data_IF_950345507292
#
_entry.id   IF_950345507292
#
_cell.length_a   1.000
_cell.length_b   1.000
_cell.length_c   1.000
_cell.angle_alpha   90.00
_cell.angle_beta   90.00
_cell.angle_gamma   90.00
#
_symmetry.space_group_name_H-M   'P 1'
#
loop_
_entity.id
_entity.type
_entity.pdbx_description
1 polymer ?
#
# COMPACT_ATOMS: atom_id res chain seq x y z
N UNK A 1 -10.31 -22.38 13.68
CA UNK A 1 -10.60 -21.44 14.34
C UNK A 1 -9.21 -20.44 14.41
N UNK A 2 -9.48 -19.71 13.63
CA UNK A 2 -8.04 -18.69 13.41
C UNK A 2 -8.39 -17.88 14.26
N UNK A 3 -6.95 -17.32 15.54
CA UNK A 3 -7.29 -15.75 15.67
C UNK A 3 -7.24 -14.62 15.33
N UNK A 4 -8.02 -13.88 14.23
CA UNK A 4 -7.74 -12.18 14.09
C UNK A 4 -6.95 -11.49 14.84
N UNK A 5 -6.22 -11.63 14.60
CA UNK A 5 -5.00 -10.48 15.50
C UNK A 5 -5.89 -8.99 14.64
N UNK A 6 -6.96 -8.39 15.77
CA UNK A 6 -6.76 -7.14 15.45
C UNK A 6 -6.62 -6.32 16.39
N UNK A 7 -5.81 -5.47 15.78
CA UNK A 7 -5.07 -4.50 16.87
C UNK A 7 -5.12 -2.62 15.83
N UNK A 8 -5.67 -2.47 17.05
CA UNK A 8 -5.51 -0.59 17.21
C UNK A 8 -4.27 -0.22 16.99
N UNK A 9 -3.86 0.33 15.56
CA UNK A 9 -2.49 0.88 15.25
C UNK A 9 -2.46 2.07 14.68
N UNK A 10 -1.25 3.04 14.90
CA UNK A 10 -0.57 4.24 14.15
C UNK A 10 -0.19 3.77 12.95
N UNK A 11 0.91 4.36 12.24
CA UNK A 11 1.57 3.92 11.39
C UNK A 11 2.59 4.94 10.62
N UNK A 12 3.77 4.88 11.75
CA UNK A 12 4.61 5.65 10.87
C UNK A 12 5.86 5.37 11.33
N UNK A 13 6.83 5.92 10.20
CA UNK A 13 8.70 5.90 10.41
C UNK A 13 9.01 6.67 11.17
N UNK A 14 10.20 5.71 12.43
CA UNK A 14 10.39 6.10 13.35
C UNK A 14 11.62 6.45 13.45
N UNK A 15 12.06 7.77 13.76
CA UNK A 15 13.07 8.39 13.88
C UNK A 15 14.23 8.33 15.20
N UNK A 16 15.18 7.91 15.77
CA UNK A 16 16.10 8.29 16.82
C UNK A 16 16.27 10.22 16.80
N UNK A 17 16.56 10.81 17.59
CA UNK A 17 16.68 11.75 18.36
C UNK A 17 18.09 12.40 17.69
N UNK A 18 18.68 11.43 16.86
CA UNK A 18 19.99 11.69 16.23
C UNK A 18 19.88 11.59 14.95
N UNK A 19 18.61 11.72 14.31
CA UNK A 19 18.16 12.31 12.90
C UNK A 19 18.26 10.92 12.20
N UNK A 20 18.39 9.64 12.63
CA UNK A 20 18.19 8.25 11.66
C UNK A 20 17.08 7.84 12.09
N UNK A 21 17.11 6.69 11.08
CA UNK A 21 15.97 5.87 11.21
C UNK A 21 16.20 4.77 11.55
N UNK A 22 15.04 4.06 11.97
CA UNK A 22 14.64 2.52 12.27
C UNK A 22 14.63 1.83 10.92
N UNK A 23 14.83 0.58 10.54
CA UNK A 23 14.81 -0.48 9.40
C UNK A 23 15.69 -1.78 9.75
N UNK A 24 15.06 -2.36 9.48
CA UNK A 24 15.70 -4.34 9.29
C UNK A 24 16.78 -4.03 8.53
N UNK A 25 17.59 -4.68 8.96
CA UNK A 25 18.79 -5.42 7.93
C UNK A 25 18.46 -6.50 6.85
N UNK A 26 18.05 -6.85 5.89
CA UNK A 26 17.64 -7.95 5.34
C UNK A 26 18.26 -8.77 5.24
N UNK A 27 20.01 -8.58 5.18
CA UNK A 27 21.22 -9.65 5.25
C UNK A 27 21.37 -10.47 6.40
N UNK A 28 21.10 -9.78 7.65
CA UNK A 28 21.48 -9.94 8.91
C UNK A 28 19.84 -10.31 9.77
N UNK A 29 18.89 -9.75 9.46
CA UNK A 29 17.53 -10.11 10.25
C UNK A 29 17.28 -8.89 11.45
N UNK A 30 18.43 -8.41 11.47
CA UNK A 30 18.85 -7.25 12.66
C UNK A 30 17.70 -5.85 12.79
N UNK A 31 17.06 -4.99 13.72
CA UNK A 31 16.83 -4.30 13.63
C UNK A 31 17.91 -3.61 14.02
N UNK A 32 17.91 -2.43 12.94
CA UNK A 32 19.21 -1.14 13.28
C UNK A 32 18.31 0.11 13.21
N UNK A 33 19.36 1.29 12.86
CA UNK A 33 18.69 2.30 12.65
C UNK A 33 20.44 2.95 11.83
N UNK A 34 19.64 4.32 10.85
CA UNK A 34 20.96 4.65 9.92
C UNK A 34 20.17 5.93 9.25
N UNK A 35 21.21 6.14 8.34
CA UNK A 35 20.83 7.61 7.66
C UNK A 35 19.61 7.50 6.29
N UNK A 36 18.70 8.05 6.55
CA UNK A 36 17.31 7.98 5.98
C UNK A 36 17.67 7.36 4.46
N UNK A 37 18.78 8.51 3.87
CA UNK A 37 19.03 8.10 2.33
C UNK A 37 19.49 6.77 1.98
N UNK A 38 20.04 5.91 3.14
CA UNK A 38 20.63 4.36 3.02
C UNK A 38 20.21 3.24 3.66
N UNK A 39 19.32 3.75 4.46
CA UNK A 39 18.17 2.96 5.10
C UNK A 39 16.68 2.53 4.73
N UNK A 40 16.09 0.99 4.25
CA UNK A 40 14.96 0.53 3.74
C UNK A 40 13.98 1.31 4.53
N UNK A 41 12.61 1.48 4.13
CA UNK A 41 11.99 1.88 5.04
C UNK A 41 10.74 1.31 4.92
N UNK A 42 11.38 -0.26 6.09
CA UNK A 42 10.87 -1.36 6.02
C UNK A 42 10.76 -1.90 7.42
N UNK A 43 10.32 -1.11 8.64
CA UNK A 43 10.24 -1.13 9.76
C UNK A 43 9.12 -0.12 10.32
N UNK A 44 8.06 -0.58 10.82
CA UNK A 44 6.84 0.65 11.23
C UNK A 44 6.45 0.07 12.93
N UNK A 45 5.93 1.28 13.48
CA UNK A 45 5.51 1.16 14.65
C UNK A 45 3.88 1.21 15.20
N UNK A 46 3.18 -0.47 15.51
CA UNK A 46 1.92 0.37 15.81
C UNK A 46 2.21 0.18 17.05
N UNK A 47 0.34 0.92 17.84
CA UNK A 47 0.12 1.54 18.84
C UNK A 47 -1.52 0.97 19.48
N UNK A 48 -1.54 0.09 20.46
CA UNK A 48 -2.69 -0.01 21.21
C UNK A 48 -3.35 0.50 22.61
N UNK A 49 -3.34 1.68 22.73
CA UNK A 49 -3.43 2.31 24.49
C UNK A 49 -1.76 2.59 24.30
N UNK A 50 -1.39 2.19 25.31
CA UNK A 50 0.18 2.41 25.69
C UNK A 50 0.97 1.07 25.41
N UNK A 51 0.80 0.24 24.79
CA UNK A 51 1.23 -1.04 24.24
C UNK A 51 1.59 -0.57 22.67
N UNK A 52 3.06 -1.21 22.60
CA UNK A 52 3.23 -1.00 20.88
C UNK A 52 4.43 -2.08 20.83
N UNK A 53 4.25 -1.86 19.24
CA UNK A 53 5.36 -3.09 18.68
C UNK A 53 5.90 -2.82 17.87
N UNK A 54 7.23 -2.50 17.36
CA UNK A 54 7.92 -2.49 15.56
C UNK A 54 7.83 -3.98 14.93
N UNK A 55 7.18 -3.77 13.86
CA UNK A 55 7.09 -4.74 13.26
C UNK A 55 7.94 -4.79 11.60
N UNK A 56 8.08 -5.40 11.15
CA UNK A 56 9.08 -5.92 10.04
C UNK A 56 7.76 -6.30 8.90
N UNK A 57 7.99 -5.34 7.68
CA UNK A 57 7.21 -4.86 6.89
C UNK A 57 7.24 -5.97 5.76
N UNK A 58 8.54 -6.74 5.41
CA UNK A 58 8.72 -7.11 4.53
C UNK A 58 8.34 -9.03 4.94
N UNK A 59 8.20 -8.98 5.96
CA UNK A 59 7.38 -10.77 6.78
C UNK A 59 6.49 -10.74 7.69
N UNK A 60 6.01 -11.22 8.35
CA UNK A 60 5.11 -11.70 9.34
C UNK A 60 5.47 -12.01 10.82
N UNK A 61 6.69 -11.90 11.00
CA UNK A 61 7.85 -12.10 12.09
C UNK A 61 7.75 -10.53 12.77
N UNK A 62 7.32 -11.07 14.42
CA UNK A 62 7.76 -9.96 15.06
C UNK A 62 9.36 -9.74 15.12
N UNK A 63 9.80 -8.67 16.01
CA UNK A 63 10.82 -8.08 16.28
C UNK A 63 11.36 -8.36 17.85
N UNK A 64 12.05 -9.63 18.26
CA UNK A 64 12.84 -9.23 19.83
C UNK A 64 13.36 -9.04 19.87
N UNK A 65 13.70 -8.22 21.47
CA UNK A 65 14.73 -7.31 21.14
C UNK A 65 15.78 -7.87 22.82
N UNK A 66 16.69 -7.27 22.62
CA UNK A 66 17.86 -8.64 23.32
C UNK A 66 18.80 -6.98 23.72
N UNK A 67 19.68 -7.35 24.77
CA UNK A 67 20.43 -6.32 25.25
C UNK A 67 22.19 -6.10 24.75
N UNK A 68 21.95 -6.79 24.13
CA UNK A 68 23.19 -6.24 22.87
C UNK A 68 23.29 -6.87 21.31
N UNK A 69 21.47 -6.70 21.02
CA UNK A 69 20.75 -6.21 19.78
C UNK A 69 19.48 -6.84 19.82
N UNK A 70 18.99 -6.32 18.43
CA UNK A 70 17.41 -6.70 17.88
C UNK A 70 17.30 -7.07 17.01
N UNK A 71 16.16 -8.13 16.17
CA UNK A 71 16.38 -8.86 15.31
C UNK A 71 15.10 -9.17 14.79
N UNK A 72 14.68 -9.69 13.71
CA UNK A 72 13.21 -10.35 13.34
C UNK A 72 13.40 -12.19 14.18
N UNK A 73 12.42 -12.36 14.36
CA UNK A 73 12.20 -14.03 15.25
C UNK A 73 12.26 -14.47 14.06
N UNK A 74 13.62 -15.73 14.20
CA UNK A 74 14.09 -16.52 12.85
C UNK A 74 14.91 -16.10 12.02
N UNK A 75 15.39 -15.11 12.48
CA UNK A 75 16.69 -14.44 11.53
C UNK A 75 18.19 -15.40 11.80
N UNK A 76 18.96 -15.71 10.97
CA UNK A 76 20.39 -16.45 11.44
C UNK A 76 20.61 -16.04 12.58
N UNK A 77 20.79 -14.98 12.91
CA UNK A 77 21.06 -14.34 14.09
C UNK A 77 20.32 -14.91 15.68
N UNK A 78 19.34 -15.85 15.49
CA UNK A 78 18.17 -16.15 16.18
C UNK A 78 18.28 -17.39 15.99
N UNK A 79 18.72 -18.26 15.31
CA UNK A 79 18.43 -19.45 14.99
C UNK A 79 19.56 -20.51 15.28
N UNK A 80 19.93 -20.21 16.55
CA UNK A 80 20.89 -20.62 17.59
C UNK A 80 19.94 -21.17 18.17
N UNK A 81 20.85 -22.05 19.11
CA UNK A 81 20.20 -23.38 20.51
C UNK A 81 19.30 -22.31 21.63
N UNK A 82 19.58 -20.92 21.71
CA UNK A 82 18.84 -20.38 22.43
C UNK A 82 18.01 -20.20 22.57
N UNK A 83 17.03 -20.01 21.17
CA UNK A 83 16.12 -19.39 20.79
C UNK A 83 14.82 -20.45 20.97
N UNK A 84 14.96 -21.06 21.19
CA UNK A 84 13.93 -22.28 20.88
C UNK A 84 12.90 -22.73 22.09
N UNK A 85 13.08 -21.87 23.66
CA UNK A 85 12.04 -22.10 24.38
C UNK A 85 11.31 -20.81 25.63
N UNK A 86 10.88 -19.46 24.82
CA UNK A 86 11.02 -18.42 24.65
C UNK A 86 10.34 -17.90 23.73
N UNK A 87 9.02 -17.61 23.49
CA UNK A 87 8.08 -16.48 22.65
C UNK A 87 8.26 -15.46 23.49
N UNK A 88 9.42 -14.69 23.40
CA UNK A 88 9.84 -13.53 24.35
C UNK A 88 8.89 -12.48 24.18
N UNK A 89 8.15 -11.98 25.06
CA UNK A 89 7.05 -10.66 25.14
C UNK A 89 7.96 -9.51 24.67
N UNK A 90 7.30 -9.37 23.30
CA UNK A 90 7.48 -8.19 22.10
C UNK A 90 7.01 -7.29 22.28
N UNK A 91 6.31 -6.97 23.12
CA UNK A 91 5.44 -5.82 23.66
C UNK A 91 6.16 -4.63 24.61
N UNK A 92 6.27 -3.54 23.55
CA UNK A 92 7.06 -2.44 24.48
C UNK A 92 5.65 -1.19 24.82
N UNK A 93 5.90 -0.60 25.59
CA UNK A 93 5.45 0.36 26.22
C UNK A 93 5.48 1.75 26.14
N UNK A 94 5.06 2.44 25.23
CA UNK A 94 5.09 4.23 24.82
C UNK A 94 5.49 4.85 26.43
N UNK A 95 6.27 5.46 26.10
CA UNK A 95 6.23 6.93 27.21
C UNK A 95 6.43 7.94 26.18
N UNK A 96 5.77 8.66 26.55
CA UNK A 96 5.27 9.96 26.26
C UNK A 96 6.23 10.74 26.53
N UNK A 97 7.43 11.42 25.98
CA UNK A 97 8.05 12.80 26.27
C UNK A 97 8.15 13.96 26.00
N UNK A 98 8.42 15.48 26.75
CA UNK A 98 7.95 16.77 25.68
C UNK A 98 8.57 16.27 23.78
N UNK A 99 7.98 17.32 23.19
CA UNK A 99 8.46 17.97 22.08
C UNK A 99 8.40 16.74 20.96
N UNK A 100 6.94 15.98 20.84
CA UNK A 100 6.90 15.00 20.12
C UNK A 100 7.76 14.15 20.17
N UNK A 101 8.12 13.59 21.44
CA UNK A 101 9.02 12.43 21.41
C UNK A 101 8.50 11.20 22.61
N UNK A 102 8.67 10.20 22.40
CA UNK A 102 8.86 9.20 22.79
C UNK A 102 9.82 8.03 23.42
N UNK A 103 9.79 7.50 24.82
CA UNK A 103 10.57 5.91 24.59
C UNK A 103 9.84 4.77 24.70
N UNK A 104 11.30 4.03 24.49
CA UNK A 104 10.10 2.79 24.03
C UNK A 104 10.60 1.95 25.02
N UNK A 105 9.55 1.02 26.16
CA UNK A 105 10.17 0.34 27.21
C UNK A 105 9.58 -0.71 27.60
N UNK A 106 10.05 -2.05 28.01
CA UNK A 106 9.83 -3.51 28.35
C UNK A 106 10.52 -3.61 29.92
N UNK A 107 9.59 -4.00 30.48
CA UNK A 107 10.30 -4.33 31.94
C UNK A 107 10.82 -3.53 32.70
N UNK A 108 10.40 -2.10 32.43
CA UNK A 108 11.28 -1.06 32.94
C UNK A 108 12.91 -0.57 32.26
N UNK A 109 13.38 -1.76 30.69
CA UNK A 109 14.44 -1.13 30.30
C UNK A 109 13.83 -0.29 28.75
N UNK A 110 14.57 0.32 28.57
CA UNK A 110 14.51 1.18 27.47
C UNK A 110 15.28 0.68 26.30
N UNK A 111 14.42 1.13 24.78
CA UNK A 111 15.24 0.37 23.67
C UNK A 111 15.91 1.53 23.53
N UNK A 112 17.41 1.53 23.30
CA UNK A 112 18.42 2.14 22.71
C UNK A 112 18.25 2.08 21.61
N UNK A 113 18.94 3.20 20.42
CA UNK A 113 20.01 3.09 19.40
C UNK A 113 20.78 3.66 19.97
N UNK A 114 21.94 2.60 19.70
CA UNK A 114 23.69 2.50 19.80
C UNK A 114 24.30 3.64 18.68
N UNK A 115 25.38 4.19 19.51
CA UNK A 115 26.46 4.84 18.38
C UNK A 115 26.90 4.07 16.62
N UNK A 116 26.44 2.74 17.20
CA UNK A 116 26.97 1.74 15.95
C UNK A 116 26.21 1.41 15.37
N UNK A 117 24.97 1.63 15.38
CA UNK A 117 23.91 1.82 14.67
C UNK A 117 23.01 0.25 15.08
N UNK A 118 23.28 -0.35 15.94
CA UNK A 118 22.34 -1.11 17.13
C UNK A 118 21.43 -0.54 17.28
N UNK A 119 20.06 -1.38 17.57
CA UNK A 119 19.01 -1.11 18.47
C UNK A 119 18.79 -2.52 19.37
N UNK A 120 19.27 -2.29 21.00
CA UNK A 120 19.47 -2.61 21.96
C UNK A 120 18.16 -2.14 22.93
N UNK A 121 17.61 -3.47 23.91
CA UNK A 121 17.24 -3.08 24.90
C UNK A 121 17.87 -3.24 26.32
N UNK A 122 18.36 -2.32 26.57
CA UNK A 122 19.69 -2.24 27.33
C UNK A 122 19.78 -1.01 28.45
N UNK A 123 18.76 0.55 28.69
CA UNK A 123 18.92 1.39 28.85
C UNK A 123 18.25 1.35 30.37
N UNK A 124 18.63 1.53 31.46
CA UNK A 124 17.56 1.87 32.80
C UNK A 124 17.05 3.14 32.62
N UNK A 125 17.08 4.08 32.02
CA UNK A 125 16.86 5.72 31.80
C UNK A 125 16.60 6.16 30.21
N UNK A 126 15.52 6.53 29.86
CA UNK A 126 15.31 7.36 28.78
C UNK A 126 16.36 8.82 28.45
N UNK A 127 17.10 8.38 27.94
CA UNK A 127 18.16 9.81 27.32
C UNK A 127 18.36 9.99 25.91
N UNK A 128 19.23 10.38 25.45
CA UNK A 128 19.02 10.85 24.07
C UNK A 128 19.10 9.68 22.95
N UNK A 129 19.59 8.97 23.44
CA UNK A 129 19.35 7.55 22.31
C UNK A 129 18.67 6.74 22.59
N UNK A 130 17.56 7.13 23.51
CA UNK A 130 16.28 5.78 23.97
C UNK A 130 15.62 6.80 23.18
N UNK A 131 15.20 7.87 22.88
CA UNK A 131 14.51 9.01 22.67
C UNK A 131 14.13 8.81 21.06
N UNK A 132 12.63 8.39 20.88
CA UNK A 132 12.38 8.41 19.45
C UNK A 132 11.36 9.32 19.24
N UNK A 133 11.03 9.80 18.00
CA UNK A 133 10.02 10.40 17.03
C UNK A 133 9.71 10.42 16.05
N UNK A 134 8.26 10.67 15.09
CA UNK A 134 7.73 10.58 14.11
C UNK A 134 8.23 11.75 13.80
N UNK A 135 8.30 11.77 12.04
CA UNK A 135 8.39 12.96 10.90
C UNK A 135 7.26 13.98 11.25
N UNK A 136 7.77 15.32 11.43
CA UNK A 136 6.75 16.31 11.34
C UNK A 136 5.74 16.48 10.57
N UNK A 137 6.02 15.76 9.17
CA UNK A 137 5.13 15.92 8.20
C UNK A 137 4.73 14.87 8.23
N UNK A 138 4.18 13.81 8.99
CA UNK A 138 3.82 12.54 8.89
C UNK A 138 2.75 12.82 9.50
N UNK A 139 1.31 12.68 9.03
CA UNK A 139 -0.01 12.82 9.53
C UNK A 139 -0.45 11.12 10.81
N UNK A 140 -1.24 11.95 11.14
CA UNK A 140 -1.18 10.44 12.17
C UNK A 140 -2.59 10.22 11.96
N UNK A 141 -2.70 8.82 11.39
CA UNK A 141 -4.13 8.29 11.10
C UNK A 141 -4.26 7.22 12.04
N UNK A 142 -4.86 7.21 12.32
CA UNK A 142 -5.76 6.09 13.56
C UNK A 142 -6.73 4.90 12.27
N UNK A 143 -6.19 3.85 13.08
CA UNK A 143 -6.91 2.52 12.49
C UNK A 143 -6.93 1.45 12.58
N UNK A 144 -7.06 0.19 12.43
CA UNK A 144 -6.41 -1.00 13.17
C UNK A 144 -6.18 -1.91 11.81
N UNK A 145 -5.12 -2.47 12.35
CA UNK A 145 -4.38 -3.80 11.19
C UNK A 145 -4.57 -4.70 11.10
N UNK A 146 -5.50 -5.75 10.19
CA UNK A 146 -5.81 -6.75 10.01
C UNK A 146 -4.83 -8.04 8.82
N UNK A 147 -4.59 -9.27 9.17
CA UNK A 147 -4.12 -10.19 8.61
C UNK A 147 -4.74 -10.87 8.25
N UNK A 148 -5.18 -11.72 7.09
CA UNK A 148 -5.67 -12.52 7.02
C UNK A 148 -5.10 -13.55 5.98
N UNK A 149 -5.33 -14.78 6.01
CA UNK A 149 -4.58 -15.59 4.94
C UNK A 149 -5.85 -16.24 4.00
N UNK A 150 -5.27 -15.04 2.60
CA UNK A 150 -5.84 -15.37 1.36
C UNK A 150 -4.84 -16.09 0.72
N UNK A 151 -5.64 -17.70 0.00
CA UNK A 151 -4.97 -18.05 -1.35
C UNK A 151 -3.47 -18.57 -0.48
N UNK A 152 -3.45 -19.22 0.37
CA UNK A 152 -2.16 -19.47 1.10
C UNK A 152 -1.41 -18.33 1.23
N UNK A 153 -1.11 -17.04 1.21
CA UNK A 153 -0.68 -15.97 1.46
C UNK A 153 -0.96 -14.82 2.68
N UNK A 154 -0.20 -14.51 3.67
CA UNK A 154 -0.53 -13.35 4.57
C UNK A 154 -0.94 -12.33 3.97
N UNK A 155 -1.98 -11.55 3.74
CA UNK A 155 -2.11 -10.36 3.44
C UNK A 155 -2.96 -9.20 4.78
N UNK A 156 -2.29 -8.22 4.82
CA UNK A 156 -2.31 -7.77 5.55
C UNK A 156 -2.72 -6.13 5.39
N UNK A 157 -3.74 -5.71 5.84
CA UNK A 157 -4.61 -4.48 5.30
C UNK A 157 -4.68 -3.25 6.85
N UNK A 158 -4.14 -2.14 6.53
CA UNK A 158 -4.48 -0.79 7.59
C UNK A 158 -5.93 -0.42 7.17
N UNK A 159 -6.79 -1.13 7.80
CA UNK A 159 -8.65 0.20 8.08
C UNK A 159 -8.34 0.91 8.35
N UNK A 160 -8.82 2.21 8.79
CA UNK A 160 -9.23 3.25 9.17
C UNK A 160 -10.92 3.07 9.39
N UNK A 161 -11.49 3.21 8.43
CA UNK A 161 -13.31 3.08 8.66
C UNK A 161 -13.84 2.08 8.12
N UNK A 162 -14.58 1.44 8.95
CA UNK A 162 -15.44 -0.26 8.85
C UNK A 162 -16.66 -0.01 7.98
N UNK A 163 -17.24 1.55 8.11
CA UNK A 163 -18.55 1.61 7.50
C UNK A 163 -18.14 1.88 5.95
N UNK A 164 -16.93 2.65 5.62
CA UNK A 164 -16.30 2.00 4.30
C UNK A 164 -16.34 0.49 3.66
N UNK A 165 -17.39 0.36 2.41
CA UNK A 165 -17.77 -0.67 1.62
C UNK A 165 -15.97 -1.85 1.85
N UNK A 166 -15.27 -1.31 1.08
CA UNK A 166 -13.91 -1.82 0.37
C UNK A 166 -13.63 -2.24 1.88
N UNK A 167 -13.11 -0.96 2.81
CA UNK A 167 -12.55 -1.61 4.13
C UNK A 167 -13.03 -2.55 4.95
N UNK A 168 -14.04 -2.77 4.56
CA UNK A 168 -15.37 -3.51 5.48
C UNK A 168 -14.74 -5.04 5.13
N UNK A 169 -14.94 -5.29 3.79
CA UNK A 169 -14.59 -6.27 2.98
C UNK A 169 -13.12 -6.88 3.18
N UNK A 170 -12.35 -5.61 3.38
CA UNK A 170 -10.80 -6.03 4.09
C UNK A 170 -10.56 -6.31 5.13
N UNK A 171 -11.53 -5.72 6.08
CA UNK A 171 -11.58 -6.21 7.26
C UNK A 171 -12.12 -7.51 7.40
N UNK A 172 -13.11 -7.99 6.91
CA UNK A 172 -13.59 -9.36 7.18
C UNK A 172 -13.27 -10.59 7.01
N UNK A 173 -11.68 -10.26 5.64
CA UNK A 173 -10.41 -11.14 5.49
C UNK A 173 -10.56 -11.50 4.04
N UNK A 174 -11.34 -10.88 3.56
CA UNK A 174 -11.07 -11.02 1.70
C UNK A 174 -10.79 -10.02 1.12
N UNK A 175 -10.05 -9.75 -0.70
CA UNK A 175 -10.38 -8.62 -1.00
C UNK A 175 -11.65 -8.19 -1.88
N UNK A 176 -11.60 -6.58 -1.88
CA UNK A 176 -13.09 -6.37 -2.39
C UNK A 176 -13.01 -6.90 -4.14
N UNK A 177 -14.29 -6.78 -4.40
CA UNK A 177 -14.29 -7.78 -6.40
C UNK A 177 -13.13 -9.01 -6.34
N UNK A 178 -13.75 -9.51 -5.42
CA UNK A 178 -13.11 -11.10 -5.52
C UNK A 178 -13.00 -11.77 -7.17
N UNK A 179 -14.36 -11.75 -7.41
CA UNK A 179 -14.14 -13.00 -8.41
C UNK A 179 -13.50 -11.64 -9.71
N UNK A 180 -13.53 -10.31 -10.08
CA UNK A 180 -13.03 -9.83 -10.84
C UNK A 180 -11.25 -9.93 -10.36
N UNK A 181 -11.12 -9.74 -9.19
CA UNK A 181 -9.70 -10.27 -9.09
C UNK A 181 -8.61 -11.81 -9.71
N UNK A 182 -10.18 -12.39 -9.10
CA UNK A 182 -9.32 -13.74 -9.87
C UNK A 182 -9.30 -13.80 -11.59
N UNK A 183 -10.41 -12.97 -12.29
CA UNK A 183 -10.05 -13.05 -13.57
C UNK A 183 -9.02 -11.92 -14.71
N UNK A 184 -8.64 -10.85 -13.35
CA UNK A 184 -7.58 -10.75 -13.84
C UNK A 184 -6.40 -11.32 -13.43
N UNK A 185 -6.29 -11.80 -12.25
CA UNK A 185 -4.90 -13.12 -12.36
C UNK A 185 -5.02 -14.06 -13.28
N UNK A 186 -6.30 -14.55 -14.35
CA UNK A 186 -6.17 -15.20 -15.20
C UNK A 186 -6.21 -15.03 -16.66
N UNK A 187 -6.23 -13.71 -16.51
CA UNK A 187 -6.34 -13.25 -17.90
C UNK A 187 -4.65 -12.36 -18.15
N UNK A 188 -4.71 -11.83 -17.39
CA UNK A 188 -3.11 -10.67 -17.00
C UNK A 188 -2.28 -11.72 -17.93
N UNK A 189 -1.01 -10.69 -18.27
CA UNK A 189 -0.14 -11.13 -19.22
C UNK A 189 1.19 -11.09 -18.17
N UNK A 190 1.19 -12.26 -17.15
CA UNK A 190 2.68 -12.11 -16.55
C UNK A 190 3.45 -11.58 -16.91
N UNK A 191 4.92 -11.03 -15.86
CA UNK A 191 5.90 -10.00 -16.81
C UNK A 191 5.78 -9.07 -17.33
N UNK A 192 4.32 -8.69 -18.01
CA UNK A 192 4.31 -7.59 -18.21
C UNK A 192 4.05 -6.05 -17.11
N UNK A 193 3.81 -4.53 -17.71
CA UNK A 193 3.53 -3.89 -16.28
C UNK A 193 1.76 -3.78 -16.13
N UNK A 194 1.62 -4.11 -15.18
CA UNK A 194 -0.12 -3.51 -14.69
C UNK A 194 -0.14 -2.12 -14.47
N UNK A 195 -1.35 -1.54 -14.92
CA UNK A 195 -1.42 0.32 -14.05
C UNK A 195 -3.17 0.39 -13.58
N UNK A 196 -2.85 0.56 -12.19
CA UNK A 196 -4.09 0.76 -11.52
C UNK A 196 -4.40 2.46 -11.26
N UNK A 197 -5.50 2.71 -12.02
CA UNK A 197 -5.54 3.82 -12.18
C UNK A 197 -6.76 4.21 -11.19
N UNK A 198 -7.41 4.92 -10.30
CA UNK A 198 -7.84 5.09 -8.76
C UNK A 198 -7.65 4.03 -7.93
N UNK A 199 -6.61 4.10 -7.66
CA UNK A 199 -6.04 2.96 -7.04
C UNK A 199 -6.44 2.41 -5.49
N UNK A 200 -7.39 3.72 -5.18
CA UNK A 200 -7.73 4.13 -3.66
C UNK A 200 -6.82 3.58 -2.52
N UNK A 201 -7.28 2.45 -1.51
CA UNK A 201 -6.25 1.98 -0.45
C UNK A 201 -5.47 0.36 -1.01
N UNK A 202 -5.25 0.53 -2.09
CA UNK A 202 -4.36 -0.41 -2.85
C UNK A 202 -5.32 -2.24 -2.26
N UNK A 203 -6.36 -1.96 -2.79
CA UNK A 203 -7.29 -3.67 -3.15
C UNK A 203 -6.43 -4.35 -4.17
N UNK A 204 -6.99 -3.75 -5.34
CA UNK A 204 -6.26 -4.27 -6.68
C UNK A 204 -5.08 -4.40 -6.82
N UNK A 205 -4.04 -3.02 -6.38
CA UNK A 205 -2.76 -3.25 -6.59
C UNK A 205 -2.29 -3.79 -5.70
N UNK A 206 -2.65 -4.29 -4.52
CA UNK A 206 -1.79 -5.56 -3.69
C UNK A 206 -2.08 -7.04 -4.49
N UNK A 207 -3.35 -7.04 -4.67
CA UNK A 207 -3.66 -8.51 -5.34
C UNK A 207 -2.72 -9.05 -6.83
N UNK A 208 -2.87 -7.27 -7.49
CA UNK A 208 -1.59 -7.54 -8.84
C UNK A 208 -0.28 -8.10 -8.20
N UNK A 209 0.08 -7.37 -7.48
CA UNK A 209 1.76 -7.43 -6.92
C UNK A 209 1.35 -9.24 -6.70
N UNK A 210 0.78 -9.25 -5.27
CA UNK A 210 0.70 -10.41 -5.32
C UNK A 210 0.32 -11.75 -5.54
N UNK A 211 -0.56 -12.00 -6.39
CA UNK A 211 -1.19 -13.20 -7.51
C UNK A 211 -1.02 -13.00 -8.63
N UNK A 212 -0.64 -12.11 -9.54
CA UNK A 212 -0.70 -12.25 -11.08
C UNK A 212 0.40 -12.07 -11.45
N UNK A 213 2.18 -12.06 -10.87
CA UNK A 213 3.30 -11.79 -11.38
C UNK A 213 3.39 -10.98 -12.41
N UNK A 214 2.87 -9.18 -12.37
CA UNK A 214 3.48 -8.44 -13.12
C UNK A 214 5.09 -8.31 -12.95
N UNK A 215 6.03 -7.64 -14.15
CA UNK A 215 7.46 -7.34 -13.96
C UNK A 215 6.97 -5.84 -12.59
N UNK A 216 6.09 -5.17 -12.80
CA UNK A 216 6.01 -3.45 -11.86
C UNK A 216 4.50 -3.17 -11.90
N UNK A 217 3.83 -2.80 -11.10
CA UNK A 217 2.21 -2.44 -10.50
C UNK A 217 3.19 -0.72 -10.42
N UNK A 218 2.16 -0.22 -11.55
CA UNK A 218 2.02 1.47 -11.16
C UNK A 218 0.69 1.80 -11.19
N UNK A 219 0.56 2.94 -9.89
CA UNK A 219 -0.70 2.76 -9.34
C UNK A 219 -0.57 4.99 -9.76
N UNK A 220 -1.89 4.87 -9.36
CA UNK A 220 -2.27 6.42 -9.76
C UNK A 220 -3.47 6.54 -8.57
N UNK A 221 -3.70 7.42 -7.48
CA UNK A 221 -4.35 7.87 -6.58
C UNK A 221 -4.26 9.22 -6.73
N UNK A 222 -5.04 10.24 -7.01
CA UNK A 222 -5.18 11.44 -6.84
C UNK A 222 -5.57 11.97 -5.06
N UNK A 223 -6.20 11.26 -4.25
CA UNK A 223 -7.08 11.47 -2.71
C UNK A 223 -6.01 11.28 -2.17
N UNK A 224 -5.63 12.76 -1.36
CA UNK A 224 -4.25 12.29 -0.31
C UNK A 224 -4.76 11.15 0.91
N UNK A 225 -5.66 11.31 1.06
CA UNK A 225 -6.53 9.75 2.26
C UNK A 225 -6.15 8.74 1.83
N UNK A 226 -6.86 8.42 0.69
CA UNK A 226 -6.27 6.94 -0.12
C UNK A 226 -5.37 6.42 -0.15
N UNK A 227 -4.07 7.89 -0.59
CA UNK A 227 -2.43 7.57 -0.73
C UNK A 227 -1.96 6.83 0.64
N UNK A 228 -2.01 7.82 2.04
CA UNK A 228 -1.85 7.87 2.95
C UNK A 228 -1.90 5.87 3.35
N UNK A 229 -3.23 5.87 2.88
CA UNK A 229 -3.70 4.38 3.70
C UNK A 229 -2.69 3.13 2.44
N UNK A 230 -2.73 3.48 1.66
CA UNK A 230 -2.52 2.86 0.41
C UNK A 230 -0.95 2.04 0.59
N UNK A 231 0.00 3.77 0.75
CA UNK A 231 1.42 3.50 1.00
C UNK A 231 1.25 2.80 2.13
N UNK A 232 0.50 2.49 3.50
CA UNK A 232 0.63 1.63 4.39
C UNK A 232 0.28 0.17 4.31
N UNK A 233 -0.81 -0.16 2.95
CA UNK A 233 -0.52 -1.28 2.60
C UNK A 233 -0.23 -1.90 1.89
N UNK A 234 0.70 -0.93 0.80
CA UNK A 234 2.07 -1.66 -0.11
C UNK A 234 2.94 -2.06 0.83
N UNK A 235 3.39 -0.73 1.69
CA UNK A 235 4.26 -1.33 2.97
C UNK A 235 4.07 -2.31 3.65
N UNK A 236 2.52 -2.76 4.22
CA UNK A 236 2.49 -4.32 5.16
C UNK A 236 2.43 -5.19 4.70
N UNK A 237 2.13 -5.48 3.18
CA UNK A 237 2.37 -6.25 2.29
C UNK A 237 4.13 -6.54 1.36
N UNK A 238 5.15 -5.83 1.88
CA UNK A 238 5.98 -5.86 1.22
C UNK A 238 6.47 -5.98 -0.56
N UNK A 239 5.10 -5.31 -0.75
CA UNK A 239 5.11 -4.95 -2.33
C UNK A 239 5.85 -4.37 -2.60
N UNK A 240 7.32 -4.67 -3.02
CA UNK A 240 8.49 -3.94 -3.42
C UNK A 240 8.35 -3.57 -5.16
N UNK A 241 7.58 -4.51 -6.02
CA UNK A 241 7.38 -3.84 -7.51
C UNK A 241 5.73 -3.20 -7.18
N UNK A 242 5.33 -2.71 -6.49
CA UNK A 242 4.38 -1.37 -7.11
C UNK A 242 5.06 -0.12 -6.48
N UNK A 243 5.21 0.47 -7.83
CA UNK A 243 5.55 1.72 -8.09
C UNK A 243 4.21 3.12 -7.70
N UNK A 244 4.90 3.59 -6.66
CA UNK A 244 3.93 4.70 -5.91
C UNK A 244 4.76 6.26 -6.56
N UNK A 245 5.68 6.04 -7.16
CA UNK A 245 6.35 7.61 -7.56
C UNK A 245 4.98 8.32 -8.17
N UNK A 246 3.88 7.97 -8.89
CA UNK A 246 3.11 8.99 -9.97
C UNK A 246 1.37 9.00 -8.36
N UNK A 247 1.76 8.72 -7.45
CA UNK A 247 0.46 9.02 -6.00
C UNK A 247 0.25 10.90 -6.31
N UNK A 248 -0.58 10.98 -6.59
CA UNK A 248 -1.05 12.47 -6.23
C UNK A 248 -1.27 13.10 -8.01
N UNK A 249 -1.37 11.85 -8.54
CA UNK A 249 -1.81 12.38 -10.02
C UNK A 249 -2.80 11.79 -10.22
N UNK A 250 -3.60 12.27 -10.98
CA UNK A 250 -4.86 12.22 -11.87
C UNK A 250 -4.57 12.20 -13.25
N UNK A 251 -4.80 11.14 -14.30
CA UNK A 251 -4.99 10.77 -15.71
C UNK A 251 -6.60 11.48 -16.06
N UNK A 252 -5.66 12.00 -17.27
CA UNK A 252 -7.36 12.16 -18.63
C UNK A 252 -6.72 12.58 -19.57
N UNK A 253 -7.40 13.51 -20.45
CA UNK A 253 -7.07 13.43 -21.79
C UNK A 253 -5.89 14.58 -21.79
N UNK A 254 -5.96 15.74 -21.31
CA UNK A 254 -4.59 16.92 -21.23
C UNK A 254 -4.63 17.26 -19.87
N UNK A 255 -3.46 18.05 -19.72
CA UNK A 255 -3.04 18.83 -18.37
C UNK A 255 -4.09 19.93 -18.03
N UNK A 256 -4.88 19.48 -17.03
CA UNK A 256 -5.43 20.54 -15.69
C UNK A 256 -4.78 20.30 -14.48
N UNK A 257 -5.55 21.73 -13.90
CA UNK A 257 -5.53 21.38 -12.28
C UNK A 257 -6.93 20.67 -12.03
N UNK A 258 -7.26 19.89 -10.77
CA UNK A 258 -8.48 19.44 -10.55
C UNK A 258 -8.40 19.50 -9.00
N UNK A 259 -10.05 19.25 -8.63
CA UNK A 259 -9.85 19.12 -7.01
C UNK A 259 -10.64 18.01 -6.83
N UNK A 260 -10.08 17.11 -5.61
CA UNK A 260 -10.83 16.03 -5.43
C UNK A 260 -12.20 16.26 -4.76
N UNK A 261 -13.20 16.11 -5.12
CA UNK A 261 -14.76 16.42 -4.87
C UNK A 261 -15.13 14.88 -4.40
N UNK A 262 -15.15 14.54 -2.80
CA UNK A 262 -15.82 13.28 -2.43
C UNK A 262 -17.61 13.74 -1.44
N UNK A 263 -18.23 13.19 -2.50
CA UNK A 263 -19.93 13.54 -2.03
C UNK A 263 -20.50 12.42 -1.09
N UNK A 264 -19.63 11.57 -0.91
CA UNK A 264 -20.25 10.92 0.98
C UNK A 264 -18.65 11.29 1.28
N UNK A 265 -18.16 11.64 2.43
CA UNK A 265 -17.36 11.60 3.35
C UNK A 265 -16.70 10.05 4.06
N UNK A 266 -17.98 9.07 3.67
CA UNK A 266 -17.90 7.83 4.99
C UNK A 266 -17.43 7.12 3.36
N UNK A 267 -17.37 7.25 2.00
CA UNK A 267 -17.13 5.95 1.02
C UNK A 267 -16.13 6.96 0.11
N UNK A 268 -14.63 7.28 0.44
CA UNK A 268 -13.48 7.40 -0.55
C UNK A 268 -13.50 6.76 -1.69
N UNK A 269 -14.06 5.35 -1.94
CA UNK A 269 -13.96 4.87 -3.29
C UNK A 269 -15.10 5.53 -4.58
N UNK A 270 -15.78 6.85 -4.03
CA UNK A 270 -16.38 7.25 -4.84
C UNK A 270 -16.09 8.86 -4.93
N UNK A 271 -14.77 9.11 -4.72
CA UNK A 271 -14.40 10.90 -4.97
C UNK A 271 -14.25 10.56 -6.37
N UNK A 272 -14.45 11.84 -6.69
CA UNK A 272 -14.29 12.34 -8.12
C UNK A 272 -13.33 13.47 -7.98
N UNK A 273 -13.13 13.65 -9.69
CA UNK A 273 -11.99 14.88 -9.60
C UNK A 273 -12.81 15.64 -11.02
N UNK A 274 -13.18 17.26 -9.75
CA UNK A 274 -13.60 18.33 -10.82
C UNK A 274 -12.50 19.16 -11.31
N UNK A 275 -13.12 19.95 -12.55
CA UNK A 275 -11.77 20.70 -12.74
C UNK A 275 -12.00 22.07 -11.71
N UNK A 276 -10.59 22.48 -11.36
CA UNK A 276 -10.54 24.03 -10.66
C UNK A 276 -8.98 24.20 -11.23
N UNK A 277 -9.42 25.65 -11.29
CA UNK A 277 -7.94 26.27 -11.54
C UNK A 277 -7.32 26.59 -10.69
N UNK A 278 -7.57 26.22 -9.03
CA UNK A 278 -7.46 26.57 -7.87
C UNK A 278 -7.17 25.50 -7.27
N UNK A 279 -7.22 24.20 -8.23
CA UNK A 279 -7.21 23.01 -7.18
C UNK A 279 -5.65 22.41 -7.78
N UNK A 280 -5.64 21.36 -6.19
CA UNK A 280 -4.55 20.96 -5.81
C UNK A 280 -3.67 19.46 -6.52
N UNK A 281 -4.88 19.11 -7.58
CA UNK A 281 -4.24 17.65 -8.12
C UNK A 281 -4.33 17.89 -9.36
N UNK A 282 -2.68 17.43 -10.01
CA UNK A 282 -2.42 17.73 -11.29
C UNK A 282 -2.80 16.68 -12.17
N UNK A 283 -3.69 16.76 -13.32
CA UNK A 283 -4.34 15.59 -14.26
C UNK A 283 -2.88 15.95 -15.13
N UNK A 284 -2.99 14.84 -15.52
CA UNK A 284 -2.15 14.51 -17.23
C UNK A 284 -2.60 13.54 -17.94
N UNK A 285 -1.78 13.40 -19.67
CA UNK A 285 -2.24 12.65 -19.98
C UNK A 285 -1.56 11.32 -19.43
N UNK A 286 -1.68 10.15 -19.58
CA UNK A 286 -1.24 8.87 -19.35
C UNK A 286 -0.32 8.53 -20.63
N UNK A 287 -0.50 8.79 -21.73
CA UNK A 287 0.85 8.63 -22.68
C UNK A 287 2.31 9.37 -22.32
N UNK A 288 1.96 10.29 -21.82
CA UNK A 288 3.25 10.83 -21.72
C UNK A 288 4.20 10.23 -20.12
N UNK A 289 3.47 9.03 -19.74
CA UNK A 289 4.52 8.46 -18.48
C UNK A 289 4.32 6.65 -19.15
N UNK A 290 3.45 6.42 -20.11
CA UNK A 290 3.27 4.90 -19.98
C UNK A 290 3.44 4.51 -21.15
N UNK A 291 3.33 5.05 -22.48
CA UNK A 291 3.61 5.07 -23.66
C UNK A 291 4.93 3.71 -23.77
N UNK A 292 6.07 3.82 -23.42
CA UNK A 292 7.10 2.89 -23.72
C UNK A 292 7.58 2.35 -22.50
N UNK A 293 6.54 1.47 -21.97
CA UNK A 293 6.44 0.89 -20.94
C UNK A 293 5.62 -0.47 -21.49
N UNK A 294 6.06 -1.89 -21.56
CA UNK A 294 5.08 -2.71 -22.18
C UNK A 294 4.14 -3.23 -21.28
N UNK A 295 3.08 -2.70 -21.23
CA UNK A 295 1.51 -2.41 -20.42
C UNK A 295 1.09 -3.82 -20.67
N UNK A 296 0.28 -4.82 -20.31
CA UNK A 296 -0.37 -5.96 -20.32
C UNK A 296 -1.81 -6.03 -19.43
N UNK A 297 -1.96 -4.61 -18.93
CA UNK A 297 -3.16 -4.83 -18.27
C UNK A 297 -3.34 -3.23 -17.68
N UNK A 298 -4.54 -3.15 -18.11
CA UNK A 298 -5.05 -1.42 -17.12
C UNK A 298 -5.87 -1.53 -16.31
N UNK A 299 -6.37 -1.52 -15.14
CA UNK A 299 -7.55 -0.90 -14.71
C UNK A 299 -7.79 0.51 -14.14
N UNK A 300 -9.27 0.78 -14.75
CA UNK A 300 -9.46 2.54 -14.69
C UNK A 300 -10.74 2.39 -14.10
N UNK A 301 -10.87 3.01 -13.15
CA UNK A 301 -12.09 3.28 -12.13
C UNK A 301 -11.92 4.66 -11.34
N UNK A 302 -12.49 5.58 -11.72
CA UNK A 302 -12.31 7.29 -11.64
C UNK A 302 -13.30 7.98 -11.99
N UNK A 303 -14.46 7.48 -11.57
CA UNK A 303 -15.77 7.96 -10.97
C UNK A 303 -16.21 8.52 -11.61
N UNK A 304 -16.41 8.27 -13.37
CA UNK A 304 -16.51 9.56 -14.62
C UNK A 304 -15.87 10.35 -15.46
N UNK A 305 -14.55 10.12 -15.12
CA UNK A 305 -13.61 10.29 -15.75
C UNK A 305 -12.94 9.31 -16.66
N UNK A 306 -13.30 8.25 -16.71
CA UNK A 306 -13.14 6.77 -17.83
C UNK A 306 -12.57 7.33 -19.05
N UNK A 307 -13.27 8.09 -19.61
CA UNK A 307 -13.54 8.34 -21.30
C UNK A 307 -12.32 9.34 -21.38
N UNK A 308 -12.33 9.97 -20.72
CA UNK A 308 -10.44 10.82 -20.60
C UNK A 308 -9.27 10.41 -20.43
N UNK A 309 -9.33 9.38 -19.72
CA UNK A 309 -8.45 8.33 -19.42
C UNK A 309 -7.91 7.73 -20.39
N UNK A 310 -9.32 7.07 -20.92
CA UNK A 310 -8.73 6.16 -22.14
C UNK A 310 -8.39 6.85 -23.53
N UNK A 311 -8.79 8.41 -23.59
CA UNK A 311 -8.25 9.38 -24.40
C UNK A 311 -6.63 9.33 -24.31
N UNK A 312 -6.24 9.75 -23.05
CA UNK A 312 -5.18 10.47 -22.51
C UNK A 312 -4.04 8.86 -22.63
N UNK A 313 -4.51 7.77 -22.84
CA UNK A 313 -3.97 6.63 -22.71
C UNK A 313 -4.16 6.03 -24.23
N UNK A 314 -4.59 6.46 -25.56
CA UNK A 314 -5.01 6.12 -26.76
C UNK A 314 -3.28 5.00 -27.34
N UNK A 315 -2.41 6.23 -27.32
CA UNK A 315 -1.42 5.31 -27.54
C UNK A 315 -0.86 4.54 -27.16
N UNK A 316 -0.78 4.30 -25.71
CA UNK A 316 -0.67 3.05 -24.76
C UNK A 316 -0.78 1.88 -25.54
N UNK A 317 -2.58 2.36 -25.09
CA UNK A 317 -3.64 0.93 -25.44
C UNK A 317 -3.06 0.57 -27.27
N UNK A 318 -3.01 1.39 -28.14
CA UNK A 318 -3.22 1.12 -29.49
C UNK A 318 -1.48 0.08 -29.55
N UNK A 319 -0.62 0.74 -29.27
CA UNK A 319 0.75 0.09 -29.03
C UNK A 319 1.13 -0.71 -28.40
N UNK A 320 0.92 -1.58 -27.36
CA UNK A 320 0.85 -2.41 -26.36
C UNK A 320 -0.68 -3.57 -25.96
N UNK A 321 -1.34 -2.93 -26.51
CA UNK A 321 -3.30 -3.67 -26.79
C UNK A 321 -3.02 -4.77 -25.41
N UNK A 322 -3.30 -4.23 -23.87
CA UNK A 322 -3.08 -4.30 -22.61
C UNK A 322 -4.59 -4.87 -22.76
N UNK A 323 -4.87 -5.81 -21.79
CA UNK A 323 -6.86 -6.09 -21.15
C UNK A 323 -6.72 -5.10 -20.48
N UNK A 324 -8.17 -4.67 -20.48
CA UNK A 324 -8.69 -3.44 -19.54
C UNK A 324 -9.83 -4.15 -18.91
N UNK A 325 -9.59 -3.36 -17.52
CA UNK A 325 -10.89 -3.53 -16.58
C UNK A 325 -10.92 -2.16 -16.17
N UNK A 326 -12.54 -1.60 -16.65
CA UNK A 326 -13.04 -0.60 -16.65
C UNK A 326 -14.50 -0.77 -15.86
N UNK A 327 -14.36 0.53 -15.04
CA UNK A 327 -15.70 0.61 -14.37
C UNK A 327 -16.11 1.71 -15.12
N UNK A 328 -17.23 1.59 -15.86
CA UNK A 328 -18.73 2.78 -16.44
C UNK A 328 -19.73 2.70 -16.03
N UNK A 329 -20.25 4.05 -15.06
CA UNK A 329 -21.56 4.20 -14.64
C UNK A 329 -22.78 3.65 -15.57
N UNK A 330 -23.52 3.54 -15.61
CA UNK A 330 -24.59 2.68 -16.53
C UNK A 330 -25.04 3.57 -17.57
N UNK A 331 -25.19 4.74 -17.36
CA UNK A 331 -25.37 5.87 -18.76
C UNK A 331 -24.01 5.89 -19.96
N UNK A 332 -22.97 5.30 -19.53
CA UNK A 332 -21.95 5.46 -20.28
C UNK A 332 -21.62 4.14 -20.80
N UNK A 333 -22.62 3.10 -20.73
CA UNK A 333 -22.29 1.95 -21.06
C UNK A 333 -22.35 1.93 -22.83
N UNK A 334 -23.39 2.34 -23.49
CA UNK A 334 -23.38 2.36 -24.64
C UNK A 334 -21.89 3.51 -26.02
N UNK A 335 -21.35 4.16 -25.05
CA UNK A 335 -19.74 5.05 -25.36
C UNK A 335 -19.23 3.94 -25.25
N UNK A 336 -18.84 3.00 -24.11
CA UNK A 336 -17.70 1.73 -24.47
C UNK A 336 -18.23 0.89 -25.24
N UNK A 337 -19.17 0.52 -25.82
CA UNK A 337 -19.11 -0.35 -26.70
C UNK A 337 -18.61 0.55 -28.34
N UNK A 338 -19.37 1.45 -28.48
CA UNK A 338 -18.79 2.36 -29.31
C UNK A 338 -17.58 2.55 -29.47
N UNK A 339 -16.38 2.69 -28.10
CA UNK A 339 -14.98 2.58 -28.13
C UNK A 339 -14.55 1.42 -28.30
N UNK A 340 -15.06 0.06 -27.31
CA UNK A 340 -14.29 -0.99 -27.87
C UNK A 340 -14.82 -1.42 -29.42
N UNK A 341 -15.36 -1.05 -30.35
CA UNK A 341 -15.75 -1.06 -31.66
C UNK A 341 -14.36 -0.33 -32.50
N UNK A 342 -14.71 0.95 -32.14
CA UNK A 342 -13.68 1.75 -32.56
C UNK A 342 -12.03 1.52 -32.71
N UNK A 343 -11.71 0.98 -30.92
CA UNK A 343 -10.53 0.40 -30.91
C UNK A 343 -10.18 -1.26 -30.95
N UNK A 344 -10.78 -1.90 -31.86
CA UNK A 344 -10.86 -3.30 -31.52
C UNK A 344 -10.54 -4.21 -30.67
N UNK A 345 -11.25 -4.00 -29.46
CA UNK A 345 -11.46 -4.50 -28.27
C UNK A 345 -12.84 -5.37 -28.15
N UNK A 346 -12.82 -6.35 -27.60
CA UNK A 346 -14.76 -7.00 -27.30
C UNK A 346 -14.59 -7.04 -25.49
N UNK A 347 -15.67 -6.91 -25.35
CA UNK A 347 -16.41 -7.18 -23.50
C UNK A 347 -16.18 -8.45 -23.83
N UNK A 348 -15.15 -9.11 -22.87
CA UNK A 348 -15.48 -10.53 -22.30
C UNK A 348 -15.89 -10.69 -21.46
N UNK A 349 -16.49 -10.33 -20.05
CA UNK A 349 -16.89 -10.47 -18.94
C UNK A 349 -17.43 -8.86 -18.56
N UNK A 350 -18.27 -8.97 -17.74
CA UNK A 350 -19.18 -8.25 -17.11
C UNK A 350 -19.70 -8.18 -15.63
N UNK A 351 -19.34 -7.26 -15.03
CA UNK A 351 -19.54 -7.31 -13.20
C UNK A 351 -20.73 -6.58 -12.72
N UNK A 352 -21.93 -6.72 -13.46
CA UNK A 352 -22.85 -5.72 -13.12
C UNK A 352 -23.69 -5.11 -11.90
N UNK A 353 -22.88 -5.51 -10.46
CA UNK A 353 -23.05 -5.10 -9.09
C UNK A 353 -22.25 -4.03 -9.17
N UNK A 354 -20.44 -4.04 -9.85
CA UNK A 354 -19.96 -2.81 -9.54
C UNK A 354 -20.03 -2.33 -10.68
N UNK A 355 -20.90 -1.89 -11.90
CA UNK A 355 -20.80 -1.59 -13.36
C UNK A 355 -19.39 -1.70 -13.79
N UNK A 356 -18.44 -2.61 -13.72
CA UNK A 356 -17.37 -3.76 -14.11
C UNK A 356 -17.41 -4.62 -15.68
N UNK A 357 -16.57 -3.75 -16.57
CA UNK A 357 -16.16 -4.59 -17.67
C UNK A 357 -14.99 -5.22 -18.13
N UNK A 358 -14.61 -5.93 -18.06
CA UNK A 358 -13.47 -6.99 -18.67
C UNK A 358 -13.55 -6.93 -20.55
N UNK A 359 -12.03 -5.66 -21.28
CA UNK A 359 -11.91 -5.67 -21.88
C UNK A 359 -10.61 -6.36 -22.80
N UNK A 360 -10.94 -7.28 -23.81
CA UNK A 360 -9.54 -8.13 -24.51
C UNK A 360 -9.24 -7.42 -26.13
N UNK A 361 -8.42 -7.13 -26.50
CA UNK A 361 -7.87 -6.52 -28.15
C UNK A 361 -8.49 -7.70 -29.04
N UNK A 362 -9.12 -7.91 -29.92
CA UNK A 362 -9.60 -8.72 -31.25
C UNK A 362 -8.12 -8.92 -31.88
N UNK A 363 -7.52 -10.30 -31.90
CA UNK A 363 -6.37 -10.53 -32.55
C UNK A 363 -6.50 -9.72 -33.70
N UNK A 364 -5.31 -9.21 -33.90
CA UNK A 364 -5.24 -9.30 -35.62
C UNK A 364 -5.19 -10.66 -36.54
N UNK A 365 -6.49 -10.84 -37.53
CA UNK A 365 -5.71 -12.09 -38.44
C UNK A 365 -4.69 -11.68 -39.05
N UNK A 366 -3.75 -12.68 -39.04
CA UNK A 366 -2.56 -12.51 -39.72
C UNK A 366 -2.70 -12.62 -40.98
#
# INVERSE_FOLDING_TARGET
>A
MGASFNQAGFVKRIFTSHGTTLFVDTSSGELRHGLMEYSPNNVLLTKDGKSAHIRFVDGPTDIVYFTEYSAISGSKRIDGIDALNLMPDNTLTIVDLPRNKFGLVQNGTFLSARSDGRITLSAPLCRGWENFHFRKDASEVSGVIVSHRIDGKIITFFIQDRTDIIQSILFGGDFYERDTLDLIRDRSTPGKVFVDIGANIGNHSIFMSKFCSPSEVIVFEPNPKAIEILKLNVLLNACANINTSYLGLALGSKAAQMRVFSPDPNNMGRAQMLDDDDGNVKCVAGDLLLQQKPVGLLKIDVEGSEFEVLRGMQGTIETWRPNILIEVWPQSQQDLFSWCDSFRYVVQETFPTDNNYFLAPIERQS
#
